data_IF_300734996851
#
_entry.id   IF_300734996851
#
_cell.length_a   1.000
_cell.length_b   1.000
_cell.length_c   1.000
_cell.angle_alpha   90.00
_cell.angle_beta   90.00
_cell.angle_gamma   90.00
#
_symmetry.space_group_name_H-M   'P 1'
#
loop_
_entity.id
_entity.type
_entity.pdbx_description
1 polymer ?
#
# COMPACT_ATOMS: atom_id res chain seq x y z
N UNK A 1 -6.85 -23.97 -1.71
CA UNK A 1 -5.63 -24.79 -1.59
C UNK A 1 -6.60 -25.95 -0.88
N UNK A 2 -7.11 -26.31 0.01
CA UNK A 2 -7.60 -27.71 0.48
C UNK A 2 -8.51 -28.79 -0.11
N UNK A 3 -9.16 -27.90 -1.51
CA UNK A 3 -9.83 -28.43 -2.64
C UNK A 3 -8.54 -29.09 -3.31
N UNK A 4 -7.61 -28.25 -3.91
CA UNK A 4 -6.48 -28.43 -4.88
C UNK A 4 -5.65 -29.35 -4.24
N UNK A 5 -5.16 -29.92 -3.32
CA UNK A 5 -4.60 -30.72 -2.34
C UNK A 5 -5.32 -31.79 -2.19
N UNK A 6 -6.38 -31.92 -2.14
CA UNK A 6 -7.19 -33.51 -2.32
C UNK A 6 -7.69 -33.58 -3.83
N UNK A 7 -7.77 -32.99 -4.95
CA UNK A 7 -8.52 -33.41 -6.14
C UNK A 7 -7.13 -33.40 -7.15
N UNK A 8 -6.12 -33.39 -6.88
CA UNK A 8 -4.46 -33.26 -7.72
C UNK A 8 -3.22 -33.00 -7.29
N UNK A 9 -2.92 -33.91 -6.29
CA UNK A 9 -1.15 -33.96 -5.12
C UNK A 9 -0.38 -34.04 -5.68
N UNK A 10 -0.46 -34.54 -7.43
CA UNK A 10 0.98 -34.67 -8.23
C UNK A 10 1.06 -33.16 -8.85
N UNK A 11 0.05 -32.52 -9.36
CA UNK A 11 0.25 -30.90 -9.79
C UNK A 11 1.12 -30.08 -8.58
N UNK A 12 1.11 -30.26 -7.19
CA UNK A 12 1.42 -29.42 -6.37
C UNK A 12 2.87 -30.63 -6.34
N UNK A 13 2.80 -31.42 -6.43
CA UNK A 13 4.45 -31.66 -6.23
C UNK A 13 5.13 -31.17 -7.43
N UNK A 14 4.80 -31.73 -9.06
CA UNK A 14 5.38 -30.75 -9.65
C UNK A 14 5.46 -29.80 -9.69
N UNK A 15 4.87 -28.41 -9.18
CA UNK A 15 5.20 -27.17 -8.85
C UNK A 15 6.20 -27.14 -8.08
N UNK A 16 6.06 -27.65 -6.83
CA UNK A 16 7.14 -28.03 -6.15
C UNK A 16 8.25 -27.92 -6.26
N UNK A 17 8.30 -29.48 -7.25
CA UNK A 17 9.62 -29.10 -7.77
C UNK A 17 10.21 -28.64 -9.06
N UNK A 18 9.52 -27.94 -9.85
CA UNK A 18 9.76 -26.73 -10.59
C UNK A 18 10.02 -25.43 -9.51
N UNK A 19 9.59 -24.97 -8.74
CA UNK A 19 10.03 -24.07 -7.76
C UNK A 19 11.43 -24.21 -7.23
N UNK A 20 11.62 -25.26 -7.10
CA UNK A 20 12.62 -25.68 -6.56
C UNK A 20 13.91 -25.81 -7.62
N UNK A 21 13.81 -26.39 -8.90
CA UNK A 21 14.48 -26.31 -9.93
C UNK A 21 14.62 -25.04 -10.29
N UNK A 22 14.19 -23.62 -10.50
CA UNK A 22 14.29 -22.34 -10.58
C UNK A 22 14.87 -21.28 -9.23
N UNK A 23 15.10 -22.08 -8.13
CA UNK A 23 15.59 -21.46 -7.03
C UNK A 23 16.89 -20.42 -7.17
N UNK A 24 17.94 -21.28 -7.60
CA UNK A 24 18.91 -20.33 -8.05
C UNK A 24 18.98 -19.42 -8.82
N UNK A 25 18.04 -19.10 -9.77
CA UNK A 25 17.36 -18.23 -10.91
C UNK A 25 16.97 -17.22 -10.23
N UNK A 26 16.01 -17.52 -9.11
CA UNK A 26 15.28 -16.54 -8.66
C UNK A 26 15.99 -15.82 -7.17
N UNK A 27 16.85 -16.32 -6.36
CA UNK A 27 17.81 -16.05 -5.95
C UNK A 27 19.02 -14.77 -6.53
N UNK A 28 19.46 -15.09 -8.03
CA UNK A 28 19.87 -14.10 -8.71
C UNK A 28 18.84 -13.49 -8.84
N UNK A 29 17.91 -13.29 -9.56
CA UNK A 29 17.64 -12.12 -10.08
C UNK A 29 16.91 -11.57 -8.88
N UNK A 30 16.45 -11.71 -7.65
CA UNK A 30 16.50 -10.87 -6.49
C UNK A 30 18.13 -10.31 -5.79
N UNK A 31 19.26 -10.85 -6.17
CA UNK A 31 20.35 -10.08 -5.70
C UNK A 31 20.30 -9.40 -6.65
N UNK A 32 19.84 -9.40 -7.96
CA UNK A 32 20.18 -8.21 -8.87
C UNK A 32 19.10 -7.01 -8.60
N UNK A 33 17.92 -7.52 -8.76
CA UNK A 33 16.91 -6.70 -7.92
C UNK A 33 17.51 -5.83 -6.60
N UNK A 34 17.88 -6.37 -5.54
CA UNK A 34 18.11 -5.48 -4.10
C UNK A 34 19.06 -4.27 -4.53
N UNK A 35 20.39 -5.32 -5.23
CA UNK A 35 21.29 -4.21 -5.68
C UNK A 35 20.82 -2.99 -6.48
N UNK A 36 20.26 -3.30 -7.57
CA UNK A 36 19.81 -2.21 -8.61
C UNK A 36 18.75 -1.54 -8.57
N UNK A 37 17.57 -1.90 -7.90
CA UNK A 37 15.92 -1.48 -7.63
C UNK A 37 16.19 -0.01 -7.43
N UNK A 38 17.19 0.72 -6.60
CA UNK A 38 16.97 2.23 -6.53
C UNK A 38 17.70 3.17 -7.83
N UNK A 39 18.98 2.54 -8.68
CA UNK A 39 18.92 2.59 -9.05
C UNK A 39 17.80 2.77 -10.78
N UNK A 40 17.20 1.84 -10.85
CA UNK A 40 16.87 1.66 -11.99
C UNK A 40 15.03 2.60 -11.96
N UNK A 41 14.74 2.76 -10.49
CA UNK A 41 13.92 3.65 -9.98
C UNK A 41 13.93 5.04 -10.51
N UNK A 42 15.10 5.24 -9.95
CA UNK A 42 16.03 7.11 -10.45
C UNK A 42 16.20 7.05 -11.91
N UNK A 43 16.77 6.14 -12.44
CA UNK A 43 16.86 5.90 -13.79
C UNK A 43 15.25 6.66 -14.75
N UNK A 44 14.47 5.44 -14.50
CA UNK A 44 13.29 5.86 -14.87
C UNK A 44 12.43 6.91 -14.48
N UNK A 45 12.48 7.27 -13.38
CA UNK A 45 11.91 8.84 -12.69
C UNK A 45 12.46 9.93 -13.39
N UNK A 46 13.78 10.36 -13.40
CA UNK A 46 14.13 10.99 -14.21
C UNK A 46 13.80 10.79 -15.76
N UNK A 47 13.66 10.27 -16.80
CA UNK A 47 13.22 10.08 -17.68
C UNK A 47 11.45 10.64 -17.64
N UNK A 48 11.10 9.79 -17.00
CA UNK A 48 9.58 10.54 -16.59
C UNK A 48 9.55 11.99 -15.73
N UNK A 49 10.02 12.60 -15.04
CA UNK A 49 10.40 13.84 -14.93
C UNK A 49 10.91 15.06 -15.86
N UNK A 50 11.81 14.59 -16.58
CA UNK A 50 12.20 14.98 -17.84
C UNK A 50 11.05 15.62 -18.71
N UNK A 51 10.10 14.56 -18.65
CA UNK A 51 9.29 14.59 -20.30
C UNK A 51 8.34 16.28 -19.92
N UNK A 52 7.97 15.77 -18.14
CA UNK A 52 7.51 16.98 -17.93
C UNK A 52 8.52 18.43 -17.52
N UNK A 53 9.73 18.27 -17.43
CA UNK A 53 10.67 19.76 -17.51
C UNK A 53 10.24 20.00 -15.90
N UNK A 54 10.99 18.72 -14.87
CA UNK A 54 11.02 18.82 -13.73
C UNK A 54 12.77 18.65 -13.50
N UNK A 55 13.25 19.39 -12.10
CA UNK A 55 14.62 19.42 -12.37
C UNK A 55 14.77 17.16 -11.67
N UNK A 56 15.93 17.25 -12.66
CA UNK A 56 15.89 15.92 -11.86
C UNK A 56 17.67 15.69 -11.19
N UNK A 57 18.62 16.80 -10.97
CA UNK A 57 19.43 16.95 -10.39
C UNK A 57 19.40 15.77 -9.29
N UNK A 58 18.41 15.89 -7.88
CA UNK A 58 18.84 15.12 -7.04
C UNK A 58 18.91 13.29 -7.13
N UNK A 59 18.38 13.04 -8.82
CA UNK A 59 18.24 11.59 -9.17
C UNK A 59 19.78 11.38 -9.61
N UNK A 60 20.49 12.21 -10.30
CA UNK A 60 21.91 11.75 -10.60
C UNK A 60 23.10 11.31 -9.32
N UNK A 61 22.96 11.70 -8.23
CA UNK A 61 22.97 10.96 -7.03
C UNK A 61 22.75 10.00 -6.91
N UNK A 62 21.47 9.50 -7.23
CA UNK A 62 21.01 8.21 -6.66
C UNK A 62 21.42 6.89 -7.69
N UNK A 63 22.27 6.02 -7.33
CA UNK A 63 22.88 5.02 -7.30
C UNK A 63 24.29 5.38 -7.21
N UNK A 64 25.21 6.21 -6.62
CA UNK A 64 26.43 5.80 -6.06
C UNK A 64 25.85 4.89 -5.07
N UNK A 65 25.71 3.80 -5.11
CA UNK A 65 26.01 3.03 -4.29
C UNK A 65 27.54 3.21 -3.33
N UNK A 66 28.01 3.63 -2.46
CA UNK A 66 28.95 4.05 -1.96
C UNK A 66 29.27 2.47 -1.59
N UNK A 67 30.08 1.85 -2.24
CA UNK A 67 30.70 0.53 -1.82
C UNK A 67 31.48 0.46 -0.21
N UNK A 68 31.45 1.92 0.03
CA UNK A 68 32.60 2.06 1.57
C UNK A 68 31.48 2.10 2.63
N UNK A 69 30.11 2.76 2.42
CA UNK A 69 29.57 2.88 3.78
C UNK A 69 28.58 1.65 4.28
N UNK A 70 28.96 0.58 4.92
CA UNK A 70 28.68 0.47 6.27
C UNK A 70 29.46 -0.80 6.46
N UNK A 71 30.58 -0.45 7.29
CA UNK A 71 31.55 -1.80 8.27
C UNK A 71 30.53 -1.41 9.61
N UNK A 72 28.89 -1.23 10.00
CA UNK A 72 28.68 -1.28 11.06
C UNK A 72 29.05 -2.49 11.57
N UNK A 73 30.25 -2.45 12.53
CA UNK A 73 30.36 -3.90 12.94
C UNK A 73 29.69 -3.99 13.56
N UNK A 74 28.77 -4.92 13.64
CA UNK A 74 28.49 -6.49 14.65
C UNK A 74 30.18 -7.30 14.24
N UNK A 75 31.24 -6.37 15.35
CA UNK A 75 32.65 -6.53 15.47
C UNK A 75 33.00 -7.51 15.45
N UNK A 76 33.97 -8.60 14.75
CA UNK A 76 33.89 -9.83 14.97
C UNK A 76 34.21 -10.19 16.48
N UNK A 77 35.18 -9.41 17.16
CA UNK A 77 35.31 -9.33 18.50
C UNK A 77 34.05 -9.61 19.18
N UNK A 78 32.74 -9.29 18.56
CA UNK A 78 31.57 -9.55 19.90
C UNK A 78 31.21 -10.62 19.11
N UNK A 79 31.23 -11.16 17.87
CA UNK A 79 30.29 -12.28 17.57
C UNK A 79 31.45 -13.46 18.20
N UNK A 80 33.19 -13.30 18.11
CA UNK A 80 33.89 -14.46 18.93
C UNK A 80 33.54 -14.52 20.38
N UNK A 81 32.96 -13.51 21.01
CA UNK A 81 32.80 -13.42 22.72
C UNK A 81 31.54 -13.96 23.26
N UNK A 82 30.39 -13.84 21.81
CA UNK A 82 29.60 -15.32 22.71
C UNK A 82 29.51 -16.53 21.97
N UNK A 83 30.12 -16.65 20.59
CA UNK A 83 29.91 -18.03 20.39
C UNK A 83 30.67 -18.81 21.69
N UNK A 84 29.70 -19.37 22.28
CA UNK A 84 30.80 -20.84 23.21
C UNK A 84 31.32 -21.65 22.70
N UNK A 85 30.49 -22.17 21.20
CA UNK A 85 31.02 -23.36 20.48
C UNK A 85 31.45 -22.93 18.93
N UNK A 86 32.39 -24.00 18.22
CA UNK A 86 32.84 -23.66 16.85
C UNK A 86 31.13 -23.66 16.13
N UNK A 87 30.40 -24.58 16.36
CA UNK A 87 29.11 -24.38 15.46
C UNK A 87 28.54 -23.96 15.73
N UNK A 88 28.14 -22.74 16.66
CA UNK A 88 27.70 -21.67 16.90
C UNK A 88 28.45 -20.60 15.85
N UNK A 89 30.01 -20.02 16.32
CA UNK A 89 30.34 -18.94 15.62
C UNK A 89 30.34 -19.36 14.12
N UNK A 90 30.32 -20.74 13.87
CA UNK A 90 29.65 -20.93 11.98
C UNK A 90 28.69 -20.34 11.67
N UNK A 91 27.61 -20.80 12.50
CA UNK A 91 26.02 -20.53 12.30
C UNK A 91 25.95 -18.67 12.49
N UNK A 92 26.78 -18.36 13.56
CA UNK A 92 27.14 -16.76 13.13
C UNK A 92 27.21 -16.07 12.58
N UNK A 93 28.19 -16.51 11.79
CA UNK A 93 29.30 -15.87 10.83
C UNK A 93 28.71 -16.64 9.08
N UNK A 94 27.61 -17.43 8.96
CA UNK A 94 27.18 -17.85 8.40
C UNK A 94 25.53 -16.73 7.86
N UNK A 95 25.04 -16.73 9.25
CA UNK A 95 23.85 -15.57 9.32
C UNK A 95 25.01 -14.09 9.39
N UNK A 96 25.65 -13.53 9.57
CA UNK A 96 26.51 -12.67 9.11
C UNK A 96 26.64 -12.16 7.85
N UNK A 97 27.19 -13.14 7.01
CA UNK A 97 27.33 -13.29 6.09
C UNK A 97 25.63 -12.97 5.13
N UNK A 98 24.86 -14.06 5.91
CA UNK A 98 23.72 -13.78 5.06
C UNK A 98 23.15 -12.26 5.34
N UNK A 99 22.91 -12.08 6.52
CA UNK A 99 22.35 -10.76 7.07
C UNK A 99 23.20 -9.32 5.70
N UNK A 100 24.70 -9.37 5.26
CA UNK A 100 25.25 -8.37 4.96
C UNK A 100 24.67 -8.50 2.98
N UNK A 101 24.56 -10.03 2.69
CA UNK A 101 24.05 -10.16 1.81
C UNK A 101 23.11 -9.41 1.55
N UNK A 102 21.71 -9.70 2.45
CA UNK A 102 20.95 -8.91 2.57
C UNK A 102 20.76 -7.38 3.34
N UNK A 103 21.39 -7.03 3.66
CA UNK A 103 22.00 -5.44 4.23
C UNK A 103 22.53 -4.37 3.12
N UNK A 104 22.47 -4.54 1.65
CA UNK A 104 22.24 -3.88 0.61
C UNK A 104 20.75 -3.59 0.87
N UNK A 105 20.19 -4.29 1.69
CA UNK A 105 18.12 -3.10 1.64
C UNK A 105 18.32 -2.48 3.04
N UNK A 106 19.23 -1.78 3.51
CA UNK A 106 19.31 -0.91 3.87
C UNK A 106 18.17 0.38 3.70
N UNK A 107 17.35 0.44 3.78
CA UNK A 107 16.08 0.97 3.84
C UNK A 107 16.37 2.58 4.99
N UNK A 108 17.40 3.00 4.59
CA UNK A 108 17.54 4.52 5.36
C UNK A 108 15.88 4.09 5.67
N UNK A 109 15.37 3.90 7.15
CA UNK A 109 14.37 4.75 7.85
C UNK A 109 14.83 5.96 8.41
N UNK A 110 15.08 6.77 7.95
CA UNK A 110 15.22 8.00 8.74
C UNK A 110 14.18 8.57 9.85
N UNK A 111 14.84 8.12 10.92
CA UNK A 111 13.59 8.06 11.86
C UNK A 111 13.77 9.93 11.94
N UNK A 112 13.75 10.52 11.36
CA UNK A 112 13.27 11.89 11.55
C UNK A 112 12.02 12.19 10.77
N UNK A 113 11.05 12.33 10.84
CA UNK A 113 9.91 13.02 10.99
C UNK A 113 8.79 12.79 9.74
N UNK A 114 7.25 12.66 9.93
CA UNK A 114 6.70 12.19 8.62
C UNK A 114 6.67 13.09 7.50
N UNK A 115 7.93 13.93 6.76
CA UNK A 115 7.80 14.61 5.88
C UNK A 115 7.77 13.85 4.92
N UNK A 116 6.21 13.97 4.35
CA UNK A 116 5.57 13.59 3.54
C UNK A 116 6.44 12.38 2.53
N UNK A 117 5.77 11.06 2.30
CA UNK A 117 6.43 10.22 1.29
C UNK A 117 6.15 10.68 -0.22
N UNK A 118 5.35 12.01 -0.44
CA UNK A 118 5.48 12.75 -1.61
C UNK A 118 6.57 13.54 -1.71
N UNK A 119 6.91 14.64 -1.02
CA UNK A 119 8.19 15.07 -1.28
C UNK A 119 8.91 15.12 -2.17
N UNK A 120 10.05 16.47 -2.75
CA UNK A 120 10.38 16.53 -3.70
C UNK A 120 11.34 15.87 -4.19
N UNK A 121 11.78 15.12 -3.52
CA UNK A 121 13.19 13.87 -3.55
C UNK A 121 12.43 11.94 -3.59
N UNK A 122 11.31 12.12 -3.05
CA UNK A 122 10.83 10.96 -2.86
C UNK A 122 10.53 9.59 -3.65
N UNK A 123 10.77 8.49 -3.99
CA UNK A 123 10.72 7.86 -5.66
C UNK A 123 9.13 7.14 -5.58
N UNK A 124 8.64 7.66 -6.39
CA UNK A 124 7.21 7.62 -7.04
C UNK A 124 6.96 6.18 -7.93
N UNK A 125 8.01 5.83 -8.84
CA UNK A 125 7.77 4.69 -9.15
C UNK A 125 7.56 3.63 -8.77
N UNK A 126 6.25 2.39 -9.09
CA UNK A 126 6.13 1.37 -8.26
C UNK A 126 6.78 0.15 -8.99
N UNK A 127 8.23 0.17 -9.70
CA UNK A 127 8.91 -0.57 -10.05
C UNK A 127 9.56 -2.05 -9.26
N UNK A 128 9.26 -1.95 -7.50
CA UNK A 128 9.77 -3.25 -7.21
C UNK A 128 8.62 -4.01 -7.31
N UNK A 129 9.11 -5.73 -8.19
CA UNK A 129 8.79 -6.63 -7.98
C UNK A 129 7.68 -7.16 -6.68
N UNK A 130 6.73 -7.88 -6.80
CA UNK A 130 6.43 -8.40 -5.73
C UNK A 130 7.38 -9.13 -4.42
N UNK A 131 7.89 -10.13 -5.24
CA UNK A 131 9.09 -10.82 -4.25
C UNK A 131 10.15 -10.28 -3.13
N UNK A 132 10.62 -8.70 -4.03
CA UNK A 132 11.38 -7.88 -3.45
C UNK A 132 10.73 -7.35 -2.23
N UNK A 133 9.47 -7.09 -2.86
CA UNK A 133 8.27 -5.96 -1.91
C UNK A 133 7.50 -7.19 -0.37
N UNK A 134 7.58 -8.20 -0.67
CA UNK A 134 7.53 -9.07 0.31
C UNK A 134 9.21 -9.32 1.19
N UNK A 135 10.06 -9.34 0.64
CA UNK A 135 10.91 -9.33 1.45
C UNK A 135 11.30 -8.04 2.29
N UNK A 136 11.09 -7.24 1.75
CA UNK A 136 10.99 -5.19 2.21
C UNK A 136 10.13 -5.14 3.13
N UNK A 137 9.16 -5.86 3.34
CA UNK A 137 7.57 -5.68 3.98
C UNK A 137 7.86 -6.47 5.48
N UNK A 138 8.66 -7.54 5.68
CA UNK A 138 9.19 -8.56 6.44
C UNK A 138 9.84 -7.74 7.65
N UNK A 139 10.62 -6.67 7.06
CA UNK A 139 11.52 -5.63 8.08
C UNK A 139 11.05 -4.78 8.36
N UNK A 140 9.80 -4.18 8.16
CA UNK A 140 8.41 -3.24 8.93
C UNK A 140 7.70 -4.16 9.74
N UNK A 141 7.63 -5.65 9.68
CA UNK A 141 6.75 -6.25 10.56
C UNK A 141 5.64 -6.85 9.40
N UNK A 142 5.44 -6.60 8.37
CA UNK A 142 3.78 -6.57 7.30
C UNK A 142 3.36 -5.23 7.26
N UNK A 143 3.77 -3.93 8.07
CA UNK A 143 3.26 -3.09 7.88
C UNK A 143 4.09 -2.09 6.45
N UNK A 144 3.25 -2.24 5.59
CA UNK A 144 4.20 -2.00 4.23
C UNK A 144 4.11 -0.35 3.73
N UNK A 145 2.71 0.13 5.12
CA UNK A 145 2.83 1.70 4.93
C UNK A 145 4.37 2.45 5.71
N UNK A 146 4.80 1.43 6.20
CA UNK A 146 5.90 2.03 6.59
C UNK A 146 7.49 1.79 5.66
N UNK A 147 7.61 1.51 4.77
CA UNK A 147 7.98 1.33 3.97
C UNK A 147 8.10 3.09 2.97
N UNK A 148 9.52 3.56 2.41
CA UNK A 148 10.14 4.87 2.33
C UNK A 148 8.92 5.19 0.61
N UNK A 149 8.13 4.64 0.14
CA UNK A 149 7.24 4.20 -0.75
C UNK A 149 5.56 3.74 -0.84
N UNK A 150 5.02 4.85 -0.77
CA UNK A 150 3.30 4.59 -1.02
C UNK A 150 3.05 3.42 -2.17
N UNK A 151 3.43 3.61 -3.17
CA UNK A 151 3.21 3.21 -4.84
C UNK A 151 3.82 1.38 -5.05
N UNK A 152 4.14 1.38 -3.41
CA UNK A 152 4.00 -0.52 -3.67
C UNK A 152 2.76 -1.11 -3.70
N UNK A 153 2.30 -2.19 -4.36
CA UNK A 153 1.48 -3.37 -4.02
C UNK A 153 1.79 -4.58 -2.91
N UNK A 154 1.24 -4.26 -2.62
CA UNK A 154 1.11 -5.80 -1.47
C UNK A 154 1.45 -7.08 -2.11
N UNK A 155 2.21 -7.83 -1.84
CA UNK A 155 2.91 -8.65 -2.59
C UNK A 155 1.70 -10.03 -3.03
N UNK A 156 0.24 -9.48 -3.13
CA UNK A 156 -0.49 -10.11 -2.98
C UNK A 156 -0.78 -10.89 -4.32
N UNK A 157 -0.84 -11.89 -5.34
CA UNK A 157 -1.50 -11.95 -6.34
C UNK A 157 -2.91 -12.16 -6.66
N UNK A 158 -3.20 -12.21 -8.29
CA UNK A 158 -4.83 -12.06 -8.78
C UNK A 158 -5.08 -13.85 -8.12
N UNK A 159 -4.39 -14.95 -8.30
CA UNK A 159 -4.68 -16.25 -7.95
C UNK A 159 -4.74 -16.18 -6.34
N UNK A 160 -3.93 -15.41 -5.43
CA UNK A 160 -3.84 -15.69 -4.31
C UNK A 160 -5.67 -15.07 -4.17
N UNK A 161 -5.69 -13.53 -4.26
CA UNK A 161 -7.19 -13.20 -4.25
C UNK A 161 -8.26 -13.89 -4.37
N UNK A 162 -8.06 -14.95 -5.55
CA UNK A 162 -9.18 -15.57 -6.24
C UNK A 162 -9.36 -16.80 -5.27
N UNK A 163 -8.07 -17.55 -4.82
CA UNK A 163 -8.48 -18.34 -3.68
C UNK A 163 -9.04 -18.22 -2.56
N UNK A 164 -8.72 -16.86 -1.58
CA UNK A 164 -9.12 -16.50 -0.91
C UNK A 164 -10.40 -16.20 -0.29
N UNK A 165 -10.84 -15.41 -1.50
CA UNK A 165 -12.28 -15.29 -1.97
C UNK A 165 -13.17 -15.50 -2.60
N UNK A 166 -12.56 -16.84 -2.78
CA UNK A 166 -13.65 -17.71 -3.83
C UNK A 166 -13.62 -17.55 -5.11
N UNK A 167 -13.52 -16.55 -6.01
CA UNK A 167 -13.55 -15.97 -7.03
C UNK A 167 -13.35 -17.03 -8.44
N UNK A 168 -14.00 -17.11 -8.99
CA UNK A 168 -14.21 -18.16 -10.51
C UNK A 168 -13.58 -16.75 -11.49
N UNK A 169 -13.31 -17.54 -12.87
CA UNK A 169 -12.88 -17.01 -13.78
C UNK A 169 -13.95 -15.53 -14.69
N UNK A 170 -14.70 -15.90 -14.33
CA UNK A 170 -15.92 -14.81 -14.83
C UNK A 170 -15.92 -13.59 -14.45
N UNK A 171 -15.66 -13.51 -12.54
CA UNK A 171 -14.96 -12.80 -11.89
C UNK A 171 -13.63 -11.56 -12.28
N UNK A 172 -13.16 -12.91 -12.50
CA UNK A 172 -11.74 -12.11 -13.71
C UNK A 172 -11.62 -11.45 -14.73
N UNK A 173 -12.42 -12.20 -15.60
CA UNK A 173 -12.82 -11.60 -16.87
C UNK A 173 -13.25 -10.11 -16.64
N UNK A 174 -14.65 -9.75 -15.76
CA UNK A 174 -15.13 -8.48 -15.10
C UNK A 174 -13.81 -7.58 -14.74
N UNK A 175 -13.33 -7.77 -13.91
CA UNK A 175 -12.72 -7.36 -13.12
C UNK A 175 -11.40 -6.43 -14.38
N UNK A 176 -11.10 -7.32 -15.19
CA UNK A 176 -10.05 -7.15 -16.41
C UNK A 176 -10.66 -6.21 -17.76
N UNK A 177 -12.10 -6.70 -17.62
CA UNK A 177 -12.87 -5.76 -18.41
C UNK A 177 -13.13 -3.95 -17.48
N UNK A 178 -13.84 -4.24 -16.75
CA UNK A 178 -13.39 -3.00 -16.05
C UNK A 178 -12.10 -1.90 -15.49
N UNK A 179 -10.90 -2.79 -15.74
CA UNK A 179 -9.74 -2.65 -16.09
C UNK A 179 -9.30 -2.19 -16.92
N UNK A 180 -9.85 -2.11 -18.38
CA UNK A 180 -9.53 -2.01 -19.78
C UNK A 180 -10.68 -0.37 -19.82
N UNK A 181 -11.84 -0.48 -18.79
CA UNK A 181 -12.77 0.29 -18.89
C UNK A 181 -12.17 1.73 -18.19
N UNK A 182 -11.20 1.63 -17.13
CA UNK A 182 -10.93 2.71 -16.20
C UNK A 182 -12.28 2.73 -15.10
N UNK A 183 -12.58 1.85 -14.91
CA UNK A 183 -14.05 1.81 -13.42
C UNK A 183 -13.57 2.19 -12.56
N UNK A 184 -14.41 2.71 -11.74
CA UNK A 184 -14.01 3.24 -10.68
C UNK A 184 -14.93 2.82 -9.47
N UNK A 185 -15.31 2.05 -8.72
CA UNK A 185 -15.82 1.26 -8.02
C UNK A 185 -16.88 1.81 -6.86
N UNK A 186 -15.30 3.00 -6.60
CA UNK A 186 -15.78 3.54 -5.03
C UNK A 186 -15.79 5.18 -5.25
N UNK A 187 -17.01 5.67 -4.53
CA UNK A 187 -16.71 7.23 -4.68
C UNK A 187 -15.73 8.10 -3.80
N UNK A 188 -14.96 8.93 -4.73
CA UNK A 188 -13.87 10.03 -4.45
C UNK A 188 -14.15 11.07 -2.86
N UNK A 189 -15.68 11.00 -2.78
CA UNK A 189 -16.00 12.15 -2.14
C UNK A 189 -16.50 11.48 -0.37
N UNK A 190 -16.64 12.38 0.17
CA UNK A 190 -16.80 12.09 1.74
C UNK A 190 -17.25 11.25 1.99
N UNK A 191 -18.71 10.69 1.43
CA UNK A 191 -19.60 9.63 2.05
C UNK A 191 -18.87 8.26 1.61
N UNK A 192 -17.65 7.72 1.55
CA UNK A 192 -16.86 6.68 1.74
C UNK A 192 -17.79 5.40 1.57
N UNK A 193 -17.59 4.45 1.02
CA UNK A 193 -18.13 2.95 0.88
C UNK A 193 -17.85 2.77 2.16
N UNK A 194 -18.99 2.08 3.20
CA UNK A 194 -18.36 1.22 4.67
C UNK A 194 -18.83 -0.30 3.86
N UNK A 195 -17.97 -1.10 4.37
CA UNK A 195 -17.30 -2.66 3.99
C UNK A 195 -17.07 -3.07 5.57
N UNK A 196 -17.80 -2.63 6.68
CA UNK A 196 -17.24 -2.85 7.92
C UNK A 196 -15.93 -3.44 8.18
N UNK A 197 -15.17 -2.38 7.64
CA UNK A 197 -13.60 -2.83 7.87
C UNK A 197 -13.29 -2.47 9.71
N UNK A 198 -12.49 -3.62 10.10
CA UNK A 198 -11.92 -3.64 11.52
C UNK A 198 -11.06 -1.86 11.33
N UNK A 199 -11.51 -1.01 12.37
CA UNK A 199 -10.95 0.54 12.64
C UNK A 199 -9.70 0.25 12.98
N UNK A 200 -9.01 1.12 12.10
CA UNK A 200 -7.25 0.87 12.06
C UNK A 200 -6.46 0.70 13.41
N UNK A 201 -6.86 1.60 14.49
CA UNK A 201 -6.63 1.62 16.01
C UNK A 201 -6.03 0.33 16.52
N UNK A 202 -7.36 -0.74 15.70
CA UNK A 202 -7.42 -2.21 16.06
C UNK A 202 -5.98 -3.00 15.03
N UNK A 203 -5.35 -2.60 14.30
CA UNK A 203 -4.39 -2.80 13.91
C UNK A 203 -2.86 -2.28 14.54
N UNK A 204 -2.90 -1.28 14.86
CA UNK A 204 -2.00 -0.42 15.28
C UNK A 204 -2.20 0.66 15.75
N UNK A 205 -1.54 0.88 17.04
CA UNK A 205 -1.66 1.90 17.96
C UNK A 205 -1.27 3.26 18.03
N UNK A 206 -2.34 4.02 18.36
CA UNK A 206 -2.09 5.63 17.87
C UNK A 206 -2.62 5.86 16.73
N UNK A 207 -3.60 5.00 15.95
CA UNK A 207 -4.43 5.70 14.65
C UNK A 207 -5.80 5.87 15.50
N UNK A 208 -6.49 6.10 14.17
CA UNK A 208 -7.59 6.18 14.45
C UNK A 208 -8.50 5.39 15.32
N UNK A 209 -9.39 5.52 15.80
CA UNK A 209 -10.03 4.76 16.45
C UNK A 209 -11.81 4.86 15.60
N UNK A 210 -12.34 5.62 15.14
CA UNK A 210 -13.56 5.36 14.15
C UNK A 210 -12.96 4.68 13.31
N UNK A 211 -14.06 3.90 12.44
CA UNK A 211 -14.18 3.21 11.32
C UNK A 211 -14.08 3.54 10.23
N UNK A 212 -12.87 3.05 9.39
CA UNK A 212 -12.73 3.68 7.94
C UNK A 212 -13.36 3.63 7.08
N UNK A 213 -13.54 4.57 5.81
CA UNK A 213 -14.64 4.20 4.57
C UNK A 213 -13.46 3.97 3.51
N UNK A 214 -13.97 3.54 2.78
CA UNK A 214 -13.22 2.98 1.49
C UNK A 214 -13.72 4.10 0.68
N UNK A 215 -12.66 4.16 -0.07
CA UNK A 215 -12.47 5.32 -1.44
C UNK A 215 -11.54 5.07 -2.43
N UNK A 216 -11.91 4.84 -3.63
CA UNK A 216 -10.96 4.88 -4.63
C UNK A 216 -11.38 6.31 -5.65
N UNK A 217 -10.10 6.65 -6.12
CA UNK A 217 -9.48 8.10 -7.15
C UNK A 217 -9.46 7.66 -8.36
N UNK A 218 -9.86 8.14 -9.40
CA UNK A 218 -10.02 7.96 -11.01
C UNK A 218 -8.63 8.60 -11.26
N UNK A 219 -8.30 8.86 -13.02
CA UNK A 219 -7.02 9.00 -12.82
C UNK A 219 -7.42 10.58 -13.40
N UNK A 220 -6.44 11.70 -12.61
CA UNK A 220 -6.49 13.19 -12.79
C UNK A 220 -6.31 13.47 -14.07
N UNK A 221 -7.27 14.06 -15.32
CA UNK A 221 -7.03 14.12 -16.64
C UNK A 221 -5.91 15.15 -17.09
N UNK A 222 -5.04 15.85 -15.99
CA UNK A 222 -3.45 15.88 -16.44
C UNK A 222 -3.38 16.82 -15.02
N UNK A 223 -2.51 15.44 -15.02
CA UNK A 223 -1.27 16.46 -13.52
C UNK A 223 -0.53 17.81 -13.88
N UNK A 224 -1.23 18.43 -12.77
CA UNK A 224 -0.98 20.08 -12.63
C UNK A 224 0.43 20.45 -12.11
N UNK A 225 0.78 19.88 -11.10
CA UNK A 225 2.43 19.68 -10.70
C UNK A 225 2.39 18.08 -10.17
N UNK A 226 4.03 18.32 -9.99
CA UNK A 226 4.64 16.95 -9.17
C UNK A 226 4.21 16.07 -7.99
N UNK A 227 3.15 16.49 -7.45
CA UNK A 227 1.95 15.65 -6.69
C UNK A 227 1.10 15.06 -7.08
N UNK A 228 0.67 15.56 -8.29
CA UNK A 228 -0.63 14.90 -8.56
C UNK A 228 0.08 13.59 -9.96
N UNK A 229 1.48 14.05 -10.43
CA UNK A 229 1.86 13.17 -11.48
C UNK A 229 2.03 12.04 -10.11
N UNK A 230 3.02 12.07 -8.81
CA UNK A 230 2.97 10.59 -8.07
C UNK A 230 2.02 10.28 -7.40
N UNK A 231 0.49 11.23 -7.65
CA UNK A 231 -0.45 10.43 -7.32
C UNK A 231 -0.88 9.31 -8.06
N UNK A 232 -0.95 9.77 -9.76
CA UNK A 232 -1.04 8.92 -10.96
C UNK A 232 -0.61 7.37 -11.13
N UNK A 233 0.19 7.23 -10.21
CA UNK A 233 0.18 6.09 -9.79
C UNK A 233 -0.04 5.11 -9.03
N UNK A 234 -1.04 5.60 -8.18
CA UNK A 234 -2.51 4.97 -7.47
C UNK A 234 -3.91 5.52 -7.92
N UNK A 235 -4.24 5.89 -9.08
CA UNK A 235 -5.40 5.99 -9.91
C UNK A 235 -6.12 4.61 -10.05
N UNK A 236 -7.25 4.52 -9.19
CA UNK A 236 -7.91 3.18 -9.12
C UNK A 236 -7.81 2.58 -8.11
N UNK A 237 -6.47 2.91 -7.39
CA UNK A 237 -6.17 1.99 -5.75
C UNK A 237 -7.47 2.16 -4.58
N UNK A 238 -7.73 1.15 -4.26
CA UNK A 238 -8.53 1.37 -2.89
C UNK A 238 -8.19 1.75 -1.66
N UNK A 239 -8.35 2.54 -1.08
CA UNK A 239 -8.12 3.11 0.11
C UNK A 239 -8.91 3.28 1.11
N UNK A 240 -8.33 3.40 2.25
CA UNK A 240 -9.22 3.41 3.51
C UNK A 240 -8.57 4.59 4.31
N UNK A 241 -9.90 5.40 4.52
CA UNK A 241 -9.60 6.85 5.08
C UNK A 241 -10.80 7.31 6.05
N UNK A 242 -10.07 7.63 7.08
CA UNK A 242 -10.75 8.04 8.73
C UNK A 242 -11.44 9.19 8.34
N UNK A 243 -13.35 9.36 8.84
CA UNK A 243 -13.77 10.32 8.25
C UNK A 243 -13.19 11.66 9.31
N UNK A 244 -12.53 11.26 10.62
CA UNK A 244 -12.05 12.77 11.26
C UNK A 244 -11.40 13.71 10.45
N UNK A 245 -11.47 15.02 10.97
CA UNK A 245 -10.70 16.14 10.15
C UNK A 245 -9.34 16.31 10.50
N UNK A 246 -9.22 16.04 11.76
CA UNK A 246 -7.84 15.70 12.16
C UNK A 246 -6.91 14.37 11.77
N UNK A 247 -7.51 13.41 11.48
CA UNK A 247 -7.33 12.79 10.45
C UNK A 247 -6.96 12.63 8.68
N UNK A 248 -6.98 13.58 8.09
CA UNK A 248 -6.97 13.50 6.79
C UNK A 248 -5.82 13.33 5.90
N UNK A 249 -4.58 13.13 6.88
CA UNK A 249 -3.01 12.90 6.36
C UNK A 249 -3.25 11.30 6.81
N UNK A 250 -4.29 10.39 7.23
CA UNK A 250 -3.73 9.02 7.96
C UNK A 250 -4.66 8.38 6.74
N UNK A 251 -4.29 8.01 5.66
CA UNK A 251 -4.92 6.53 5.00
C UNK A 251 -4.39 5.25 4.59
N UNK A 252 -4.75 4.42 4.52
CA UNK A 252 -4.27 3.21 4.54
C UNK A 252 -4.79 2.50 3.18
N UNK A 253 -3.60 2.15 1.88
CA UNK A 253 -4.25 0.77 0.99
C UNK A 253 -4.73 -0.21 1.65
N UNK A 254 -5.63 -0.60 1.00
CA UNK A 254 -6.99 -1.94 1.65
C UNK A 254 -5.91 -2.86 1.29
N UNK A 255 -4.91 -3.08 -0.10
CA UNK A 255 -4.01 -4.12 0.01
C UNK A 255 -3.01 -4.32 1.09
N UNK A 256 -2.68 -3.03 1.63
CA UNK A 256 -1.45 -3.02 2.67
C UNK A 256 -2.35 -3.46 3.55
N UNK A 257 -3.58 -3.10 4.14
CA UNK A 257 -4.35 -3.55 5.18
C UNK A 257 -5.14 -5.32 4.89
N UNK A 258 -4.65 -5.92 4.25
CA UNK A 258 -4.92 -6.90 3.82
C UNK A 258 -4.07 -7.95 4.28
N UNK A 259 -2.86 -7.11 3.72
CA UNK A 259 -1.13 -7.95 3.97
C UNK A 259 -0.98 -7.90 5.34
N UNK A 260 -1.36 -7.00 6.16
CA UNK A 260 -1.07 -6.83 7.60
C UNK A 260 -1.93 -8.25 8.61
N UNK A 261 -3.51 -7.65 8.01
CA UNK A 261 -4.21 -9.11 8.59
C UNK A 261 -3.38 -10.38 8.24
N UNK A 262 -3.34 -10.99 7.25
CA UNK A 262 -2.72 -12.56 6.76
C UNK A 262 -1.58 -12.35 7.47
N UNK A 263 -0.71 -11.66 8.13
CA UNK A 263 0.45 -11.91 8.67
C UNK A 263 -0.01 -11.69 10.19
N UNK A 264 -1.16 -10.96 10.70
CA UNK A 264 -1.44 -10.89 12.18
C UNK A 264 -2.85 -11.38 12.37
N UNK A 265 -3.40 -12.62 12.53
CA UNK A 265 -4.50 -12.55 12.16
C UNK A 265 -5.24 -12.83 13.70
N UNK A 266 -4.21 -12.75 14.53
CA UNK A 266 -4.88 -12.65 16.20
C UNK A 266 -5.78 -11.06 16.21
N UNK A 267 -4.89 -9.84 15.21
CA UNK A 267 -6.08 -9.02 15.22
C UNK A 267 -6.92 -8.74 14.78
N UNK A 268 -7.14 -9.85 13.86
CA UNK A 268 -8.70 -9.56 13.11
C UNK A 268 -9.74 -10.56 14.21
N UNK A 269 -9.43 -11.35 14.60
CA UNK A 269 -10.44 -12.05 15.78
C UNK A 269 -9.34 -12.69 17.31
N UNK A 270 -8.75 -11.88 18.35
CA UNK A 270 -8.22 -12.55 19.67
C UNK A 270 -8.94 -13.33 20.26
N UNK A 271 -10.20 -13.66 20.15
CA UNK A 271 -10.78 -14.80 20.79
C UNK A 271 -11.52 -16.33 19.88
N UNK A 272 -10.68 -16.34 18.47
CA UNK A 272 -10.65 -17.43 17.84
C UNK A 272 -9.75 -18.25 18.59
N UNK A 273 -10.01 -19.72 18.85
CA UNK A 273 -9.19 -20.36 19.11
C UNK A 273 -7.94 -21.02 18.92
N UNK A 274 -7.97 -20.73 17.03
CA UNK A 274 -6.80 -20.97 16.55
C UNK A 274 -6.57 -20.19 15.31
N UNK A 275 -5.49 -20.04 14.80
CA UNK A 275 -5.11 -19.54 13.47
C UNK A 275 -5.96 -19.91 12.12
N UNK A 276 -6.36 -21.41 12.00
CA UNK A 276 -7.34 -21.92 11.20
C UNK A 276 -8.20 -21.11 11.07
N UNK A 277 -8.89 -21.07 12.56
CA UNK A 277 -10.15 -20.33 12.52
C UNK A 277 -10.53 -18.91 11.84
N UNK A 278 -9.27 -18.34 12.51
CA UNK A 278 -9.09 -16.74 12.01
C UNK A 278 -8.98 -16.90 10.61
N UNK A 279 -8.13 -17.38 9.81
CA UNK A 279 -7.74 -17.92 8.40
C UNK A 279 -9.40 -17.90 8.15
N UNK A 280 -10.22 -18.84 8.36
CA UNK A 280 -11.64 -18.97 7.86
C UNK A 280 -12.73 -18.10 8.21
N UNK A 281 -12.18 -17.29 9.13
CA UNK A 281 -13.34 -16.07 9.38
C UNK A 281 -12.80 -14.96 8.82
N UNK A 282 -11.14 -15.03 8.37
CA UNK A 282 -10.67 -14.02 7.14
C UNK A 282 -11.63 -13.84 5.65
N UNK A 283 -11.36 -15.24 5.28
CA UNK A 283 -12.02 -16.05 3.89
C UNK A 283 -13.36 -15.48 3.93
N UNK A 284 -14.12 -16.06 4.92
CA UNK A 284 -15.42 -15.70 5.07
C UNK A 284 -16.13 -13.76 4.93
N UNK A 285 -15.03 -13.17 5.91
CA UNK A 285 -15.12 -11.55 4.93
C UNK A 285 -15.35 -11.75 3.59
N UNK A 286 -14.02 -12.03 3.50
CA UNK A 286 -13.60 -11.43 1.59
C UNK A 286 -14.00 -12.12 0.50
N UNK A 287 -15.29 -13.38 0.89
CA UNK A 287 -16.09 -13.98 0.29
C UNK A 287 -17.44 -13.38 0.07
N UNK A 288 -17.63 -12.63 1.43
CA UNK A 288 -18.87 -11.75 1.79
C UNK A 288 -19.09 -9.86 1.75
N UNK A 289 -18.95 -9.71 3.05
CA UNK A 289 -18.72 -8.06 2.95
C UNK A 289 -17.54 -7.57 2.16
N UNK A 290 -16.27 -8.21 2.33
CA UNK A 290 -15.29 -7.75 1.50
C UNK A 290 -15.03 -8.16 0.09
N UNK A 291 -16.16 -8.83 -0.45
CA UNK A 291 -15.96 -9.29 -1.78
C UNK A 291 -15.85 -8.35 -2.80
N UNK A 292 -16.33 -7.00 -3.08
CA UNK A 292 -16.88 -5.67 -3.55
C UNK A 292 -15.46 -5.54 -3.33
N UNK A 293 -14.72 -4.46 -2.35
CA UNK A 293 -13.36 -4.40 -2.45
C UNK A 293 -12.31 -5.37 -2.92
N UNK A 294 -12.49 -6.67 -2.81
CA UNK A 294 -11.65 -7.38 -3.49
C UNK A 294 -11.25 -7.19 -5.37
N UNK A 295 -12.95 -6.84 -5.88
CA UNK A 295 -12.97 -7.44 -6.86
C UNK A 295 -12.31 -5.86 -7.36
N UNK A 296 -12.48 -5.00 -6.58
CA UNK A 296 -12.06 -3.55 -7.22
C UNK A 296 -10.40 -3.66 -6.69
N UNK A 297 -10.10 -4.18 -6.03
CA UNK A 297 -8.38 -4.51 -5.47
C UNK A 297 -7.48 -5.07 -7.42
N UNK A 298 -8.66 -5.96 -7.36
CA UNK A 298 -8.24 -7.04 -8.90
C UNK A 298 -7.62 -6.31 -9.68
N UNK A 299 -9.29 -5.05 -10.21
CA UNK A 299 -9.04 -4.76 -11.12
C UNK A 299 -8.30 -3.76 -10.91
N UNK A 300 -7.70 -3.01 -9.93
CA UNK A 300 -6.52 -2.18 -10.09
C UNK A 300 -5.31 -2.98 -10.41
N UNK A 301 -4.75 -4.27 -9.86
CA UNK A 301 -4.02 -5.06 -10.25
C UNK A 301 -3.83 -5.06 -11.93
N UNK A 302 -4.82 -5.29 -12.64
CA UNK A 302 -4.80 -5.28 -14.09
C UNK A 302 -4.33 -3.68 -14.78
N UNK A 303 -4.91 -2.78 -14.27
CA UNK A 303 -4.95 -1.51 -14.13
C UNK A 303 -3.05 -1.08 -13.78
N UNK A 304 -2.90 -1.53 -13.11
CA UNK A 304 -1.30 -1.55 -12.82
C UNK A 304 -0.27 -1.97 -13.59
N UNK A 305 -0.59 -3.06 -14.33
CA UNK A 305 -0.17 -4.23 -15.41
C UNK A 305 0.20 -3.15 -16.43
N UNK A 306 -1.18 -2.20 -17.10
CA UNK A 306 -1.10 -1.52 -18.18
C UNK A 306 -0.18 -0.68 -17.80
N UNK A 307 -0.14 0.47 -16.67
CA UNK A 307 0.62 1.36 -16.29
C UNK A 307 2.02 0.86 -16.39
N UNK A 308 2.42 0.02 -15.76
CA UNK A 308 4.15 -0.74 -15.60
C UNK A 308 4.09 -1.26 -17.14
N UNK A 309 3.53 -1.65 -18.20
CA UNK A 309 3.97 -1.69 -19.52
C UNK A 309 4.25 -0.18 -20.56
N UNK A 310 3.41 0.86 -20.03
CA UNK A 310 3.96 2.10 -20.58
C UNK A 310 4.64 2.35 -20.06
N UNK A 311 4.96 2.01 -18.66
CA UNK A 311 6.68 2.78 -18.22
C UNK A 311 7.96 1.97 -19.17
N UNK A 312 7.45 1.01 -18.80
CA UNK A 312 8.17 0.23 -19.57
C UNK A 312 8.75 0.45 -21.17
N UNK A 313 8.05 1.10 -22.19
CA UNK A 313 8.24 1.63 -22.94
C UNK A 313 8.77 2.70 -23.51
N UNK A 314 8.33 3.83 -22.12
CA UNK A 314 8.87 5.30 -22.17
C UNK A 314 10.09 4.92 -21.69
N UNK A 315 10.75 4.22 -21.16
CA UNK A 315 12.12 3.84 -20.46
C UNK A 315 13.26 3.76 -21.21
N UNK A 316 12.75 2.48 -22.48
CA UNK A 316 13.24 1.93 -23.54
C UNK A 316 13.17 3.13 -24.60
N UNK A 317 12.63 4.04 -25.28
CA UNK A 317 12.17 4.86 -25.82
C UNK A 317 11.90 6.20 -25.36
N UNK A 318 12.78 7.15 -24.71
CA UNK A 318 12.12 8.45 -24.31
C UNK A 318 11.48 9.33 -24.64
N UNK A 319 11.65 9.05 -26.43
CA UNK A 319 11.03 10.24 -27.43
C UNK A 319 9.60 9.37 -28.39
N UNK A 320 8.99 8.16 -27.59
CA UNK A 320 8.19 7.60 -27.71
C UNK A 320 6.88 8.54 -27.98
N UNK A 321 6.32 8.58 -28.98
CA UNK A 321 5.12 9.36 -28.66
C UNK A 321 3.61 8.92 -28.47
N UNK A 322 2.60 9.01 -27.60
CA UNK A 322 1.70 8.85 -27.28
C UNK A 322 0.96 7.49 -28.61
N UNK A 323 0.76 8.01 -29.82
CA UNK A 323 0.38 7.33 -30.88
C UNK A 323 1.13 6.10 -30.94
N UNK A 324 2.47 6.01 -30.45
CA UNK A 324 3.30 5.07 -30.73
C UNK A 324 2.98 4.00 -29.31
N UNK A 325 2.92 4.59 -28.33
CA UNK A 325 2.49 3.17 -27.49
C UNK A 325 0.74 3.28 -27.46
N UNK A 326 0.25 4.09 -28.18
CA UNK A 326 -1.41 3.43 -28.08
C UNK A 326 -1.17 2.49 -29.60
N UNK A 327 -0.52 1.99 -30.51
CA UNK A 327 -0.43 1.45 -31.49
C UNK A 327 -0.20 0.00 -30.75
N UNK A 328 0.36 -0.05 -30.13
CA UNK A 328 0.43 -1.38 -29.37
C UNK A 328 -0.68 -2.52 -29.27
N UNK A 329 -0.44 -3.47 -29.97
CA UNK A 329 -1.55 -4.43 -29.82
C UNK A 329 -2.15 -5.07 -28.57
N UNK A 330 -1.51 -4.73 -27.34
CA UNK A 330 -2.05 -4.62 -26.01
C UNK A 330 -2.99 -3.99 -25.71
N UNK A 331 -2.55 -2.37 -26.34
CA UNK A 331 -2.92 -1.35 -25.56
C UNK A 331 -4.54 -0.78 -26.83
N UNK A 332 -4.65 -1.31 -28.07
CA UNK A 332 -5.73 -1.08 -28.65
C UNK A 332 -6.99 -1.25 -28.49
N UNK A 333 -7.52 0.16 -28.72
CA UNK A 333 -9.09 0.62 -28.12
C UNK A 333 -9.29 -0.18 -26.17
N UNK A 334 -8.19 0.53 -25.65
CA UNK A 334 -8.09 -0.06 -24.47
C UNK A 334 -8.54 1.37 -23.80
N UNK A 335 -9.66 1.97 -23.00
CA UNK A 335 -9.85 3.23 -22.67
C UNK A 335 -8.94 3.84 -21.12
N UNK A 336 -8.42 2.95 -20.76
CA UNK A 336 -7.68 2.86 -19.48
C UNK A 336 -5.76 3.65 -19.82
N UNK A 337 -5.88 2.79 -21.29
CA UNK A 337 -4.23 3.06 -21.71
C UNK A 337 -4.34 4.57 -22.40
N UNK A 338 -5.46 4.86 -23.23
CA UNK A 338 -5.42 6.04 -23.12
C UNK A 338 -5.39 7.16 -22.57
N UNK A 339 -6.54 7.02 -21.75
CA UNK A 339 -6.61 8.36 -20.38
C UNK A 339 -5.33 8.19 -19.96
N UNK A 340 -4.67 6.73 -19.56
CA UNK A 340 -3.26 7.16 -18.79
C UNK A 340 -2.15 7.79 -19.28
N UNK A 341 -1.88 7.35 -20.63
CA UNK A 341 -0.77 7.91 -21.52
C UNK A 341 -1.44 9.22 -21.50
N UNK A 342 -2.67 9.49 -21.63
CA UNK A 342 -2.50 11.02 -22.01
C UNK A 342 -2.21 12.11 -21.15
N UNK A 343 -2.21 11.22 -19.38
CA UNK A 343 -2.32 11.75 -18.24
C UNK A 343 -1.00 12.06 -18.32
N UNK A 344 0.24 10.64 -18.33
CA UNK A 344 1.63 10.94 -18.17
C UNK A 344 2.58 11.30 -19.02
N UNK A 345 1.91 11.88 -19.90
CA UNK A 345 3.10 12.13 -21.22
C UNK A 345 2.58 13.78 -20.99
N UNK A 346 3.25 14.56 -21.19
CA UNK A 346 3.18 15.81 -21.79
C UNK A 346 2.52 16.47 -23.30
N UNK A 347 1.96 17.52 -23.72
CA UNK A 347 1.03 17.83 -24.76
C UNK A 347 0.13 16.36 -25.50
N UNK A 348 -0.22 15.57 -24.68
CA UNK A 348 -1.01 14.76 -24.89
C UNK A 348 -2.72 14.63 -24.93
N UNK A 349 -3.19 15.98 -24.60
CA UNK A 349 -4.47 16.52 -24.07
C UNK A 349 -5.29 16.16 -25.72
N UNK A 350 -5.11 16.48 -26.82
CA UNK A 350 -5.74 15.89 -27.61
C UNK A 350 -6.45 14.60 -28.35
N UNK A 351 -5.79 13.58 -27.21
CA UNK A 351 -6.23 11.87 -27.35
C UNK A 351 -7.64 11.89 -26.61
N UNK A 352 -8.05 12.96 -25.38
CA UNK A 352 -8.99 12.48 -24.95
C UNK A 352 -10.06 13.48 -25.60
N UNK A 353 -9.93 14.41 -26.70
CA UNK A 353 -10.69 14.66 -27.27
C UNK A 353 -12.15 13.71 -28.21
N UNK A 354 -13.11 13.74 -28.06
CA UNK A 354 -13.89 12.88 -28.61
C UNK A 354 -13.63 13.02 -30.02
N UNK A 355 -13.46 11.91 -30.99
CA UNK A 355 -13.72 11.84 -32.47
C UNK A 355 -14.76 12.21 -32.59
N UNK A 356 -15.33 13.29 -33.47
CA UNK A 356 -16.82 13.64 -33.72
C UNK A 356 -17.45 13.32 -34.56
N UNK A 357 -16.85 11.82 -35.33
CA UNK A 357 -17.33 10.39 -36.54
C UNK A 357 -18.18 9.99 -35.75
N UNK A 358 -19.16 9.48 -34.64
CA UNK A 358 -20.01 8.68 -34.56
C UNK A 358 -20.93 9.06 -33.54
N UNK A 359 -21.80 10.37 -33.77
CA UNK A 359 -23.00 10.11 -33.03
C UNK A 359 -23.76 8.67 -33.66
N UNK A 360 -23.73 7.63 -33.24
CA UNK A 360 -25.33 6.64 -33.39
C UNK A 360 -25.10 5.84 -31.84
N UNK A 361 -26.08 6.80 -30.95
CA UNK A 361 -26.87 5.82 -30.30
C UNK A 361 -26.30 5.21 -29.04
N UNK A 362 -25.24 5.17 -28.69
CA UNK A 362 -24.64 4.98 -27.29
C UNK A 362 -25.10 5.68 -26.12
N UNK A 363 -25.52 5.27 -25.06
CA UNK A 363 -25.62 6.09 -23.63
C UNK A 363 -24.29 6.35 -23.36
N UNK A 364 -23.87 6.97 -23.16
CA UNK A 364 -23.04 7.86 -22.03
C UNK A 364 -22.80 7.81 -21.11
N UNK A 365 -22.58 6.87 -19.91
CA UNK A 365 -22.09 6.78 -18.68
C UNK A 365 -21.19 7.77 -18.20
N UNK A 366 -22.41 9.02 -17.70
CA UNK A 366 -21.42 10.27 -17.41
C UNK A 366 -20.48 10.23 -16.29
N UNK A 367 -19.51 10.75 -16.64
CA UNK A 367 -18.54 11.57 -16.12
C UNK A 367 -18.80 12.05 -14.62
N UNK A 368 -20.01 11.90 -13.89
CA UNK A 368 -20.29 12.50 -12.63
C UNK A 368 -19.17 12.61 -11.59
N UNK A 369 -18.39 12.12 -11.46
CA UNK A 369 -17.22 12.59 -10.84
C UNK A 369 -16.52 13.67 -10.64
N UNK A 370 -16.49 14.21 -11.95
CA UNK A 370 -15.12 15.66 -12.05
C UNK A 370 -16.26 17.30 -11.85
N UNK A 371 -17.19 17.24 -11.90
CA UNK A 371 -17.83 18.54 -11.72
C UNK A 371 -17.32 19.64 -10.06
N UNK A 372 -16.76 18.96 -9.43
CA UNK A 372 -16.57 19.22 -8.12
C UNK A 372 -15.07 19.75 -7.40
N UNK A 373 -13.87 19.85 -8.28
CA UNK A 373 -12.84 20.00 -8.11
C UNK A 373 -13.19 21.38 -8.30
N UNK A 374 -13.25 22.31 -9.44
CA UNK A 374 -13.45 23.53 -9.48
C UNK A 374 -13.83 24.62 -8.70
N UNK A 375 -14.55 24.81 -7.98
CA UNK A 375 -15.18 26.15 -7.56
C UNK A 375 -14.54 26.35 -5.89
N UNK A 376 -13.17 26.33 -5.50
CA UNK A 376 -12.71 27.15 -4.93
C UNK A 376 -11.87 27.96 -5.29
N UNK A 377 -12.05 29.73 -4.75
CA UNK A 377 -11.58 30.59 -5.08
C UNK A 377 -11.29 31.48 -6.38
N UNK A 378 -11.82 32.72 -6.23
CA UNK A 378 -11.56 34.11 -6.23
C UNK A 378 -12.92 35.15 -6.11
N UNK A 379 -12.70 36.05 -4.83
CA UNK A 379 -13.74 36.72 -4.62
C UNK A 379 -12.86 37.82 -4.13
N UNK A 380 -12.48 38.87 -5.06
CA UNK A 380 -11.77 40.29 -5.31
C UNK A 380 -12.84 41.47 -4.39
N UNK A 381 -12.51 42.43 -4.08
CA UNK A 381 -13.09 43.26 -2.97
C UNK A 381 -14.04 44.28 -4.43
N UNK A 382 -15.07 44.32 -4.04
CA UNK A 382 -16.02 45.69 -4.70
C UNK A 382 -15.78 46.67 -3.83
N UNK A 383 -14.91 47.93 -4.72
CA UNK A 383 -15.15 49.30 -4.00
C UNK A 383 -16.19 50.24 -4.60
N UNK A 384 -16.82 51.16 -3.77
CA UNK A 384 -18.03 51.80 -4.72
C UNK A 384 -18.78 52.06 -3.64
N UNK A 385 -18.85 53.05 -2.70
CA UNK A 385 -19.54 54.21 -2.15
C UNK A 385 -20.55 54.91 -2.87
N UNK A 386 -21.88 55.38 -2.11
CA UNK A 386 -21.97 56.56 -1.56
C UNK A 386 -22.24 56.83 -0.24
N UNK A 387 -21.93 57.90 0.47
CA UNK A 387 -22.60 58.65 1.37
C UNK A 387 -23.58 58.85 2.53
N UNK A 388 -24.09 58.52 3.29
CA UNK A 388 -24.06 60.02 4.15
C UNK A 388 -24.32 59.48 5.97
N UNK A 389 -23.80 60.62 6.71
CA UNK A 389 -23.93 60.75 8.08
C UNK A 389 -24.31 59.89 9.50
N UNK A 390 -23.93 59.42 10.10
CA UNK A 390 -23.30 60.48 11.30
C UNK A 390 -23.01 59.80 12.76
N UNK A 391 -22.09 60.92 13.37
CA UNK A 391 -21.53 61.15 14.34
C UNK A 391 -21.60 59.60 15.30
N UNK A 392 -20.23 59.97 16.39
CA UNK A 392 -20.03 59.82 17.46
C UNK A 392 -18.91 58.83 18.19
N UNK A 393 -17.90 59.60 18.44
CA UNK A 393 -17.16 59.84 19.28
C UNK A 393 -16.61 58.29 20.29
N UNK A 394 -15.73 58.63 20.65
CA UNK A 394 -14.48 58.32 22.29
C UNK A 394 -13.92 56.91 22.30
N UNK A 395 -12.31 57.31 22.03
CA UNK A 395 -10.99 56.43 23.02
C UNK A 395 -11.16 55.54 23.54
N UNK A 396 -9.86 55.09 23.86
CA UNK A 396 -9.84 53.61 24.44
C UNK A 396 -9.26 54.02 26.10
N UNK A 397 -9.04 52.77 26.79
CA UNK A 397 -7.77 51.86 26.73
C UNK A 397 -7.54 50.10 27.09
N UNK A 398 -6.53 49.90 26.98
CA UNK A 398 -5.55 49.03 27.68
C UNK A 398 -5.80 47.83 28.21
N UNK A 399 -4.28 47.24 28.11
CA UNK A 399 -4.04 45.74 28.51
C UNK A 399 -4.22 45.45 30.12
N UNK A 400 -4.41 44.20 30.52
CA UNK A 400 -3.28 43.77 31.70
C UNK A 400 -3.24 42.19 31.49
N UNK A 401 -2.29 41.88 32.47
CA UNK A 401 -1.47 40.95 32.17
C UNK A 401 -1.81 40.25 33.86
N UNK A 402 -2.36 38.74 33.79
CA UNK A 402 -1.95 38.54 35.34
C UNK A 402 -1.56 37.04 35.47
N UNK A 403 -0.96 36.76 36.01
CA UNK A 403 -0.42 35.03 36.40
C UNK A 403 -1.20 34.72 37.58
N UNK A 404 -0.81 33.15 38.22
CA UNK A 404 -0.93 32.66 39.39
C UNK A 404 -1.85 31.88 39.81
N UNK A 405 -1.98 30.11 39.65
CA UNK A 405 -0.43 29.84 40.63
C UNK A 405 -1.21 28.51 41.19
N UNK A 406 -0.23 27.46 41.16
CA UNK A 406 -0.60 26.12 41.69
C UNK A 406 -1.03 26.02 43.29
N UNK A 407 -2.08 25.07 43.41
CA UNK A 407 -1.17 23.82 44.89
C UNK A 407 -1.48 22.73 44.21
N UNK A 408 -0.98 21.18 44.23
CA UNK A 408 0.17 20.80 45.58
C UNK A 408 -0.94 19.81 46.58
N UNK A 409 -0.68 18.67 46.17
CA UNK A 409 -0.55 17.61 47.05
C UNK A 409 -1.58 16.70 47.77
N UNK A 410 -1.98 15.20 47.86
CA UNK A 410 -3.01 14.87 48.46
C UNK A 410 -2.44 13.44 48.03
N UNK A 411 -1.70 12.78 49.19
CA UNK A 411 -1.30 11.21 49.30
C UNK A 411 -1.99 10.42 50.22
N UNK A 412 -2.67 9.31 50.11
CA UNK A 412 -3.35 8.47 50.69
C UNK A 412 -3.09 6.83 50.36
N UNK A 413 -3.24 5.92 50.96
CA UNK A 413 -2.78 4.62 51.67
C UNK A 413 -3.79 4.08 51.34
N UNK A 414 -3.63 2.56 50.36
CA UNK A 414 -3.49 1.38 50.89
C UNK A 414 -5.21 0.87 50.83
N UNK A 415 -5.54 -0.20 49.79
CA UNK A 415 -6.27 -1.05 50.38
C UNK A 415 -6.09 -2.39 49.83
N UNK A 416 -5.75 -3.62 50.11
CA UNK A 416 -5.69 -5.26 49.72
C UNK A 416 -7.01 -5.55 50.05
N UNK A 417 -7.36 -6.16 49.00
CA UNK A 417 -8.38 -7.48 48.74
C UNK A 417 -7.73 -8.66 48.17
N UNK A 418 -7.64 -9.54 48.93
CA UNK A 418 -7.42 -10.88 48.75
C UNK A 418 -8.90 -11.86 47.94
N UNK A 419 -8.76 -12.40 46.57
CA UNK A 419 -9.77 -13.43 46.48
C UNK A 419 -9.34 -14.27 46.39
N UNK A 420 -9.45 -15.39 46.61
CA UNK A 420 -8.68 -16.73 46.72
C UNK A 420 -9.83 -17.62 46.34
N UNK A 421 -9.68 -18.03 44.88
CA UNK A 421 -10.53 -19.30 43.96
C UNK A 421 -9.98 -20.12 43.94
N UNK A 422 -10.34 -20.80 44.51
CA UNK A 422 -9.92 -22.73 44.54
C UNK A 422 -10.09 -24.14 43.36
N UNK A 423 -9.66 -24.14 42.63
CA UNK A 423 -9.67 -25.06 41.26
C UNK A 423 -10.66 -26.39 41.82
N UNK A 424 -11.93 -27.26 40.88
CA UNK A 424 -12.35 -28.12 41.70
C UNK A 424 -11.38 -29.32 40.83
N UNK A 425 -11.94 -30.62 41.37
CA UNK A 425 -11.08 -31.68 41.38
C UNK A 425 -11.23 -32.42 40.43
N UNK A 426 -10.07 -32.97 39.93
CA UNK A 426 -10.04 -34.27 38.73
C UNK A 426 -9.91 -35.42 39.62
N UNK A 427 -11.63 -36.04 38.76
CA UNK A 427 -11.38 -37.72 39.00
C UNK A 427 -10.35 -38.41 37.66
N UNK A 428 -10.33 -39.70 38.08
CA UNK A 428 -9.48 -40.39 37.78
C UNK A 428 -10.03 -41.02 36.19
N UNK A 429 -9.43 -41.26 35.28
CA UNK A 429 -9.08 -42.06 34.02
C UNK A 429 -9.11 -43.65 34.14
N UNK A 430 -10.21 -44.22 34.01
CA UNK A 430 -10.27 -45.68 34.18
C UNK A 430 -9.07 -46.08 32.59
N UNK A 431 -8.07 -46.99 32.52
CA UNK A 431 -7.72 -47.77 31.36
C UNK A 431 -8.75 -48.74 31.30
N UNK A 432 -8.98 -48.79 29.48
CA UNK A 432 -9.53 -50.39 29.25
C UNK A 432 -8.24 -50.67 27.68
N UNK A 433 -7.59 -51.67 28.26
CA UNK A 433 -6.93 -52.24 26.98
C UNK A 433 -7.87 -53.10 26.20
N UNK A 434 -7.82 -53.05 24.89
CA UNK A 434 -8.48 -54.80 24.47
C UNK A 434 -8.15 -54.78 23.09
N UNK A 435 -7.65 -55.94 23.07
CA UNK A 435 -6.64 -57.02 22.49
C UNK A 435 -7.22 -56.98 20.91
N UNK A 436 -6.09 -56.87 20.45
CA UNK A 436 -6.40 -57.61 18.69
C UNK A 436 -5.54 -59.18 18.25
N UNK A 437 -6.26 -60.18 18.29
CA UNK A 437 -6.12 -61.06 17.69
C UNK A 437 -6.89 -61.49 16.03
N UNK A 438 -5.65 -61.53 15.34
CA UNK A 438 -5.71 -61.72 14.03
C UNK A 438 -6.01 -63.68 14.15
N UNK A 439 -6.59 -64.45 13.04
CA UNK A 439 -5.93 -63.90 11.96
C UNK A 439 -5.86 -63.31 10.63
#
# INVERSE_FOLDING_TARGET
MVAVMQTRPHELEDKIKELASNIAEVCRRSAIENRELSLIIAKAEKIILELHGYDTAHLDCAGQISINESSETFTDIYINSIARTPAELDYFKKKKALRRDNAHMKISSTSGEANHKLGKNSSFLPLASSTWTEKAVQWVHNRLWKLNSFNYTAPISVDAYMALAGLNDADIDNCRTAAKNATIHFPAGRAGYDADFLPIAKLEEGKCPKKSLLHQKGIPRFPTDLLELKKLWNAGRPFLKCPCISCELNFTWLDHMIWYIIGNLDKLDPNAPSDKIRMLEFQALLRTTWRRPILAQITFLFMREYMMKIVHLITQNKNISAEEILAFEDFHNVPFVRKFTAALLPNAEGLLTPSTTRRNGAIDFEDNSLRRCRQIRLGTPASGLPAMHSSATHTPPASTNAHAQSPLLGTATANAHVLQTTPPASDPIIHNAASISAP
#
